data_IF_785191835557
#
_entry.id   IF_785191835557
#
_cell.length_a   1.000
_cell.length_b   1.000
_cell.length_c   1.000
_cell.angle_alpha   90.00
_cell.angle_beta   90.00
_cell.angle_gamma   90.00
#
_symmetry.space_group_name_H-M   'P 1'
#
loop_
_entity.id
_entity.type
_entity.pdbx_description
1 polymer ?
#
# COMPACT_ATOMS: atom_id res chain seq x y z
N UNK A 1 -4.11 -34.36 8.03
CA UNK A 1 -3.37 -33.39 7.18
C UNK A 1 -3.91 -32.09 7.46
N UNK A 2 -4.81 -31.08 8.42
CA UNK A 2 -5.33 -30.44 8.15
C UNK A 2 -4.81 -29.01 8.97
N UNK A 3 -3.83 -29.28 10.38
CA UNK A 3 -3.18 -28.45 11.06
C UNK A 3 -1.90 -27.21 10.52
N UNK A 4 -1.79 -27.76 9.33
CA UNK A 4 -0.26 -26.82 8.72
C UNK A 4 -0.83 -25.87 8.26
N UNK A 5 -2.33 -25.40 7.54
CA UNK A 5 -2.71 -24.35 6.95
C UNK A 5 -3.04 -23.17 7.48
N UNK A 6 -3.36 -23.40 8.86
CA UNK A 6 -3.55 -22.48 9.98
C UNK A 6 -2.61 -21.83 10.73
N UNK A 7 -1.22 -21.63 10.72
CA UNK A 7 -0.59 -20.97 11.13
C UNK A 7 0.12 -20.09 10.30
N UNK A 8 0.06 -20.46 8.70
CA UNK A 8 0.62 -19.03 7.42
C UNK A 8 -0.09 -18.01 8.10
N UNK A 9 -1.60 -17.99 8.50
CA UNK A 9 -2.51 -16.91 8.52
C UNK A 9 -2.72 -16.15 9.57
N UNK A 10 -2.19 -16.73 10.72
CA UNK A 10 -2.20 -15.94 12.14
C UNK A 10 -0.73 -15.52 12.03
N UNK A 11 0.80 -15.72 11.20
CA UNK A 11 2.01 -15.05 11.41
C UNK A 11 1.77 -13.53 10.55
N UNK A 12 1.55 -13.39 10.21
CA UNK A 12 1.14 -11.88 8.88
C UNK A 12 0.18 -11.07 10.20
N UNK A 13 0.97 -10.10 10.44
CA UNK A 13 0.36 -8.49 11.09
C UNK A 13 -0.51 -8.15 10.26
N UNK A 14 -1.92 -8.58 10.63
CA UNK A 14 -3.07 -7.36 10.29
C UNK A 14 -2.65 -5.99 10.30
N UNK A 15 -1.93 -5.58 9.06
CA UNK A 15 -2.21 -4.07 9.02
C UNK A 15 -3.29 -3.87 8.72
N UNK A 16 -4.25 -3.25 9.77
CA UNK A 16 -5.70 -2.66 9.46
C UNK A 16 -5.57 -1.44 8.74
N UNK A 17 -6.65 -1.04 8.05
CA UNK A 17 -6.65 0.24 6.90
C UNK A 17 -6.72 1.55 7.91
N UNK A 18 -5.82 1.86 7.46
CA UNK A 18 -5.96 3.66 8.15
C UNK A 18 -6.60 5.04 7.65
N UNK A 19 -7.80 4.56 6.89
CA UNK A 19 -8.17 5.76 5.69
C UNK A 19 -7.85 7.00 6.04
N UNK A 20 -7.97 7.32 7.36
CA UNK A 20 -8.03 8.76 7.50
C UNK A 20 -6.54 9.11 7.67
N UNK A 21 -5.67 8.54 8.69
CA UNK A 21 -4.34 8.82 8.37
C UNK A 21 -3.56 8.93 6.70
N UNK A 22 -4.06 7.96 6.13
CA UNK A 22 -3.44 8.28 4.47
C UNK A 22 -4.41 8.99 4.18
N UNK A 23 -5.12 9.61 4.13
CA UNK A 23 -6.04 10.95 3.56
C UNK A 23 -5.47 12.03 4.01
N UNK A 24 -4.71 12.15 5.35
CA UNK A 24 -4.11 13.43 5.85
C UNK A 24 -3.01 13.50 5.29
N UNK A 25 -2.00 12.05 4.65
CA UNK A 25 -1.14 12.70 4.17
C UNK A 25 -0.70 12.89 2.89
N UNK A 26 -2.00 12.04 2.32
CA UNK A 26 -2.31 12.63 0.83
C UNK A 26 -2.42 14.04 0.54
N UNK A 27 -3.29 14.31 1.45
CA UNK A 27 -3.32 15.99 0.99
C UNK A 27 -2.62 16.56 1.33
N UNK A 28 -1.39 16.32 2.56
CA UNK A 28 -0.39 17.50 2.77
C UNK A 28 0.76 16.81 1.73
N UNK A 29 0.77 15.73 1.14
CA UNK A 29 1.93 15.63 -0.09
C UNK A 29 1.48 16.12 -1.19
N UNK A 30 0.08 16.59 -1.75
CA UNK A 30 -0.95 17.35 -2.55
C UNK A 30 -0.64 19.09 -2.56
N UNK A 31 -0.55 19.06 -1.27
CA UNK A 31 -0.50 20.45 -1.11
C UNK A 31 0.83 21.25 -1.06
N UNK A 32 1.96 20.03 -1.05
CA UNK A 32 3.26 20.63 -0.88
C UNK A 32 3.80 20.39 -2.39
N UNK A 33 3.15 20.28 -3.49
CA UNK A 33 3.00 19.44 -5.21
C UNK A 33 4.26 18.57 -4.68
N UNK A 34 4.90 17.72 -3.95
CA UNK A 34 5.73 16.33 -4.27
C UNK A 34 5.01 15.61 -5.36
N UNK A 35 6.04 15.40 -6.26
CA UNK A 35 5.96 14.11 -7.12
C UNK A 35 6.08 12.81 -6.88
N UNK A 36 5.10 12.19 -6.82
CA UNK A 36 5.39 10.69 -5.91
C UNK A 36 6.72 9.89 -6.83
N UNK A 37 7.18 9.28 -6.19
CA UNK A 37 8.09 8.52 -7.32
C UNK A 37 7.85 7.57 -7.31
N UNK A 38 8.16 7.00 -8.54
CA UNK A 38 8.03 5.52 -8.79
C UNK A 38 8.49 4.13 -7.98
N UNK A 39 7.51 3.25 -8.16
CA UNK A 39 7.34 1.96 -7.26
C UNK A 39 9.10 1.20 -7.61
N UNK A 40 10.05 1.60 -6.07
CA UNK A 40 11.07 1.30 -6.03
C UNK A 40 11.48 -0.56 -4.97
N UNK A 41 10.23 -0.60 -4.81
CA UNK A 41 9.96 -1.92 -3.65
C UNK A 41 10.37 -3.45 -4.82
N UNK A 42 9.93 -4.52 -3.85
CA UNK A 42 10.03 -5.74 -4.15
C UNK A 42 8.18 -6.63 -4.39
N UNK A 43 7.48 -5.80 -3.80
CA UNK A 43 6.39 -6.25 -2.87
C UNK A 43 5.15 -5.74 -4.28
N UNK A 44 5.51 -5.09 -5.61
CA UNK A 44 4.78 -4.45 -6.31
C UNK A 44 4.53 -5.60 -7.35
N UNK A 45 3.48 -5.71 -8.21
CA UNK A 45 3.24 -6.65 -9.61
C UNK A 45 2.44 -6.07 -10.59
N UNK A 46 1.85 -6.35 -11.66
CA UNK A 46 1.16 -6.09 -12.59
C UNK A 46 -0.08 -6.80 -11.70
N UNK A 47 -1.29 -5.73 -12.28
CA UNK A 47 -2.20 -6.28 -11.67
C UNK A 47 -3.06 -6.24 -10.03
N UNK A 48 -1.76 -5.48 -9.47
CA UNK A 48 -1.85 -5.17 -8.11
C UNK A 48 -2.57 -4.27 -7.66
N UNK A 49 -3.34 -3.72 -6.64
CA UNK A 49 -4.16 -3.00 -6.41
C UNK A 49 -2.88 -2.35 -4.84
N UNK A 50 -3.06 -1.16 -4.66
CA UNK A 50 -2.85 -0.43 -3.07
C UNK A 50 -2.58 -1.16 -1.83
N UNK A 51 -4.11 -1.86 -1.82
CA UNK A 51 -4.24 -3.13 -1.04
C UNK A 51 -3.76 -4.72 -1.21
N UNK A 52 -3.17 -4.89 -2.01
CA UNK A 52 -2.10 -5.75 -1.82
C UNK A 52 -0.80 -5.57 -0.93
N UNK A 53 -0.29 -4.46 -1.65
CA UNK A 53 0.75 -4.24 -0.65
C UNK A 53 0.15 -3.56 0.97
N UNK A 54 -0.45 -3.50 0.90
CA UNK A 54 -1.24 -3.28 2.87
C UNK A 54 -0.62 -4.65 3.23
N UNK A 55 -0.64 -5.39 2.91
CA UNK A 55 -0.09 -7.42 2.91
C UNK A 55 1.33 -6.80 3.85
N UNK A 56 2.30 -6.36 3.51
CA UNK A 56 3.35 -6.10 3.22
C UNK A 56 4.01 -4.90 4.02
N UNK A 57 3.40 -4.10 3.55
CA UNK A 57 4.32 -2.53 4.18
C UNK A 57 2.67 -1.62 4.09
N UNK A 58 2.40 -1.13 5.36
CA UNK A 58 2.09 0.19 5.60
C UNK A 58 2.57 1.50 4.47
N UNK A 59 3.76 1.37 5.08
CA UNK A 59 3.58 2.63 4.01
C UNK A 59 3.80 2.80 2.58
N UNK A 60 4.58 1.48 1.64
CA UNK A 60 3.82 0.84 0.19
C UNK A 60 2.40 1.26 0.20
N UNK A 61 1.98 0.81 0.60
CA UNK A 61 0.43 1.07 0.95
C UNK A 61 0.01 2.48 0.48
N UNK A 62 0.42 3.37 1.97
CA UNK A 62 0.65 4.67 1.87
C UNK A 62 0.65 5.39 0.78
N UNK A 63 1.96 5.02 -0.03
CA UNK A 63 2.41 5.93 -0.86
C UNK A 63 1.67 5.48 -1.86
N UNK A 64 1.22 3.92 -2.33
CA UNK A 64 0.94 3.57 -3.51
C UNK A 64 -0.46 4.37 -3.83
N UNK A 65 -1.07 4.49 -2.59
CA UNK A 65 -2.33 5.62 -2.55
C UNK A 65 -2.26 6.96 -2.85
N UNK A 66 -0.84 7.73 -2.36
CA UNK A 66 -0.78 8.59 -2.75
C UNK A 66 -0.30 9.09 -4.70
N UNK A 67 0.59 7.92 -5.20
CA UNK A 67 0.49 7.62 -6.05
C UNK A 67 -0.29 8.09 -7.32
N UNK A 68 -1.46 7.21 -6.59
CA UNK A 68 -2.95 6.97 -7.58
C UNK A 68 -3.50 7.79 -7.60
N UNK A 69 -3.56 8.17 -6.50
CA UNK A 69 -3.88 9.54 -6.58
C UNK A 69 -3.69 11.12 -7.17
N UNK A 70 -2.07 11.29 -7.38
CA UNK A 70 -1.57 12.33 -8.04
C UNK A 70 -1.52 11.82 -9.63
N UNK A 71 -1.26 10.44 -10.06
CA UNK A 71 -0.87 10.07 -11.43
C UNK A 71 -2.40 9.91 -12.15
N UNK A 72 -3.76 9.33 -11.20
CA UNK A 72 -4.47 8.69 -11.79
C UNK A 72 -4.36 7.24 -12.57
N UNK A 73 -3.05 6.45 -12.16
CA UNK A 73 -3.06 5.17 -12.40
C UNK A 73 -1.99 4.05 -11.37
N UNK A 74 -1.76 2.75 -11.54
CA UNK A 74 -0.96 2.58 -10.33
C UNK A 74 0.65 2.47 -11.24
N UNK A 75 1.43 1.86 -10.38
CA UNK A 75 2.71 1.48 -10.51
C UNK A 75 2.58 0.50 -11.61
N UNK A 76 3.25 0.63 -12.81
CA UNK A 76 4.01 0.44 -13.84
C UNK A 76 5.06 -0.82 -13.68
#
# INVERSE_FOLDING_TARGET
>A
MQAQLNQEVMSKPFLAEKPKEVDAYIKNMLAKNVTPPEYSGAHWRAGYTCRDLLRYNWTQYRNCRYYHRYHGRYYY
#
